data_IF_681441864455
#
_entry.id   IF_681441864455
#
_cell.length_a   1.000
_cell.length_b   1.000
_cell.length_c   1.000
_cell.angle_alpha   90.00
_cell.angle_beta   90.00
_cell.angle_gamma   90.00
#
_symmetry.space_group_name_H-M   'P 1'
#
loop_
_entity.id
_entity.type
_entity.pdbx_description
1 polymer ?
#
# COMPACT_ATOMS: atom_id res chain seq x y z
N UNK A 1 -28.06 0.63 -1.53
CA UNK A 1 -27.00 1.33 -0.64
C UNK A 1 -25.97 1.74 -1.58
N UNK A 2 -25.45 2.96 -0.60
CA UNK A 2 -23.65 3.01 -1.27
C UNK A 2 -22.86 2.62 -0.97
N UNK A 3 -22.11 1.56 -1.07
CA UNK A 3 -20.99 1.02 -0.43
C UNK A 3 -19.96 1.88 -0.47
N UNK A 4 -19.42 2.02 0.59
CA UNK A 4 -17.98 3.17 1.16
C UNK A 4 -16.75 2.24 1.46
N UNK A 5 -15.75 2.69 0.83
CA UNK A 5 -14.83 1.95 0.88
C UNK A 5 -13.81 2.44 2.43
N UNK A 6 -14.43 1.81 3.33
CA UNK A 6 -13.16 1.74 4.68
C UNK A 6 -13.83 0.83 5.77
N UNK A 7 -13.10 0.58 6.79
CA UNK A 7 -13.41 -0.54 7.41
C UNK A 7 -14.56 -0.79 8.33
N UNK A 8 -14.96 0.61 8.37
CA UNK A 8 -16.50 0.74 8.93
C UNK A 8 -17.67 -0.12 7.54
N UNK A 9 -17.11 0.13 6.28
CA UNK A 9 -18.14 0.20 5.40
C UNK A 9 -18.09 -1.09 4.94
N UNK A 10 -17.10 -2.02 5.03
CA UNK A 10 -16.60 -3.32 5.02
C UNK A 10 -17.28 -3.94 5.80
N UNK A 11 -17.89 -3.42 7.01
CA UNK A 11 -18.55 -4.69 8.09
C UNK A 11 -20.05 -5.07 7.12
N UNK A 12 -20.49 -4.73 6.23
CA UNK A 12 -21.63 -5.20 5.58
C UNK A 12 -21.47 -5.96 4.67
N UNK A 13 -20.38 -6.86 4.76
CA UNK A 13 -19.97 -7.77 3.73
C UNK A 13 -20.60 -8.51 2.43
N UNK A 14 -21.85 -8.63 3.27
CA UNK A 14 -23.20 -9.49 1.83
C UNK A 14 -23.17 -8.08 1.01
N UNK A 15 -23.08 -6.81 1.40
CA UNK A 15 -23.82 -5.63 0.37
C UNK A 15 -22.19 -5.78 -0.77
N UNK A 16 -21.21 -6.07 -0.21
CA UNK A 16 -19.85 -5.99 -1.38
C UNK A 16 -20.11 -6.71 -2.32
N UNK A 17 -20.47 -8.44 -1.65
CA UNK A 17 -20.40 -9.45 -2.27
C UNK A 17 -21.18 -9.61 -3.12
N UNK A 18 -22.45 -9.05 -2.73
CA UNK A 18 -23.68 -9.11 -4.35
C UNK A 18 -23.03 -8.23 -5.02
N UNK A 19 -22.75 -7.31 -4.69
CA UNK A 19 -22.04 -6.12 -5.72
C UNK A 19 -20.91 -6.65 -6.86
N UNK A 20 -20.39 -7.94 -6.48
CA UNK A 20 -19.50 -8.96 -7.21
C UNK A 20 -17.87 -8.25 -6.82
N UNK A 21 -18.05 -8.05 -5.38
CA UNK A 21 -16.33 -7.47 -5.09
C UNK A 21 -15.67 -8.62 -4.45
N UNK A 22 -14.62 -9.45 -4.37
CA UNK A 22 -13.58 -10.17 -3.47
C UNK A 22 -13.01 -9.21 -2.22
N UNK A 23 -13.70 -9.87 -0.88
CA UNK A 23 -13.36 -9.19 0.28
C UNK A 23 -11.82 -9.77 0.91
N UNK A 24 -10.85 -9.60 1.56
CA UNK A 24 -9.80 -9.98 2.65
C UNK A 24 -10.65 -10.71 3.38
N UNK A 25 -9.89 -12.11 3.33
CA UNK A 25 -10.53 -13.07 4.27
C UNK A 25 -9.90 -13.00 5.08
N UNK A 26 -9.10 -12.45 5.73
CA UNK A 26 -8.23 -12.86 7.21
C UNK A 26 -8.75 -11.57 8.18
N UNK A 27 -8.23 -11.59 9.20
CA UNK A 27 -8.22 -10.88 10.56
C UNK A 27 -7.29 -9.41 10.01
N UNK A 28 -8.20 -8.56 9.18
CA UNK A 28 -7.71 -7.13 9.19
C UNK A 28 -7.09 -6.01 10.56
N UNK A 29 -7.84 -5.96 10.83
CA UNK A 29 -7.44 -5.68 12.76
C UNK A 29 -6.18 -6.18 13.21
N UNK A 30 -6.32 -7.23 13.48
CA UNK A 30 -5.19 -8.23 14.27
C UNK A 30 -3.87 -7.91 13.18
N UNK A 31 -4.32 -8.14 11.80
CA UNK A 31 -3.12 -7.59 11.22
C UNK A 31 -2.21 -6.55 10.64
N UNK A 32 -3.18 -5.58 10.78
CA UNK A 32 -3.02 -4.33 11.53
C UNK A 32 -1.73 -3.89 12.28
N UNK A 33 -2.58 -4.42 13.32
CA UNK A 33 -1.98 -4.33 15.15
C UNK A 33 -0.32 -5.25 15.00
N UNK A 34 -0.37 -6.42 14.52
CA UNK A 34 0.85 -7.30 14.07
C UNK A 34 1.83 -6.29 13.48
N UNK A 35 1.82 -5.74 12.48
CA UNK A 35 2.39 -5.08 11.51
C UNK A 35 3.14 -4.14 12.38
N UNK A 36 2.49 -2.90 12.67
CA UNK A 36 2.51 -1.70 13.60
C UNK A 36 3.72 -2.41 14.82
N UNK A 37 2.96 -3.07 15.41
CA UNK A 37 3.93 -3.53 16.53
C UNK A 37 5.36 -4.48 15.73
N UNK A 38 5.87 -5.22 14.80
CA UNK A 38 6.53 -5.94 14.09
C UNK A 38 6.35 -6.10 12.60
N UNK A 39 6.74 -4.70 12.35
CA UNK A 39 6.92 -4.57 10.64
C UNK A 39 8.01 -5.52 10.02
N UNK A 40 7.30 -6.31 9.08
CA UNK A 40 8.62 -6.87 8.14
C UNK A 40 8.77 -6.85 6.73
N UNK A 41 7.80 -5.59 6.22
CA UNK A 41 8.00 -5.23 5.07
C UNK A 41 7.62 -3.29 4.63
N UNK A 42 7.90 -2.91 4.31
CA UNK A 42 8.10 -1.41 4.00
C UNK A 42 8.29 -1.35 2.17
N UNK A 43 7.24 -0.71 2.11
CA UNK A 43 7.28 -0.29 0.21
C UNK A 43 7.64 0.81 -0.01
N UNK A 44 8.28 1.79 -0.75
CA UNK A 44 8.56 2.95 -0.93
C UNK A 44 8.03 3.04 -2.35
N UNK A 45 6.94 4.21 -2.55
CA UNK A 45 6.14 4.71 -3.71
C UNK A 45 4.50 3.80 -3.57
N UNK A 46 3.71 4.69 -3.23
CA UNK A 46 2.43 4.63 -2.63
C UNK A 46 1.48 4.18 -3.93
N UNK A 47 2.00 4.43 -5.20
CA UNK A 47 1.10 4.31 -6.55
C UNK A 47 0.16 3.34 -7.17
N UNK A 48 -0.54 3.54 -8.35
CA UNK A 48 -1.04 2.37 -8.89
C UNK A 48 -0.28 1.07 -8.57
N UNK A 49 0.87 1.02 -9.12
CA UNK A 49 1.48 0.34 -9.57
C UNK A 49 1.44 -1.22 -7.85
N UNK A 50 2.25 -0.12 -7.10
CA UNK A 50 2.28 -0.98 -5.46
C UNK A 50 0.49 -1.34 -4.84
N UNK A 51 -0.56 -0.55 -5.42
CA UNK A 51 -1.40 -1.07 -4.70
C UNK A 51 -2.05 -2.46 -5.75
N UNK A 52 -1.95 -2.17 -6.77
CA UNK A 52 -1.95 -3.55 -7.98
C UNK A 52 -1.52 -4.85 -8.15
N UNK A 53 -0.38 -4.65 -7.60
CA UNK A 53 0.84 -5.74 -7.85
C UNK A 53 0.93 -6.21 -6.07
N UNK A 54 1.86 -5.71 -5.18
CA UNK A 54 2.39 -5.78 -4.57
C UNK A 54 1.30 -6.05 -2.89
N UNK A 55 0.47 -4.94 -3.16
CA UNK A 55 -0.03 -4.73 -1.89
C UNK A 55 -1.36 -5.92 -2.02
N UNK A 56 -1.86 -6.31 -3.51
CA UNK A 56 -2.38 -7.66 -4.05
C UNK A 56 -1.72 -9.30 -3.29
N UNK A 57 -0.47 -8.99 -4.27
CA UNK A 57 0.43 -10.27 -3.31
C UNK A 57 0.46 -10.30 -1.65
N UNK A 58 1.05 -9.59 -1.42
CA UNK A 58 -0.13 -9.72 0.33
C UNK A 58 -0.72 -9.78 0.53
N UNK A 59 -2.01 -9.32 0.04
CA UNK A 59 -3.13 -9.94 0.15
C UNK A 59 -3.43 -11.11 0.21
N UNK A 60 -2.89 -11.80 -1.37
CA UNK A 60 -2.88 -13.27 -1.22
C UNK A 60 -2.21 -14.27 -0.39
N UNK A 61 -1.07 -13.64 0.01
CA UNK A 61 -0.24 -14.31 1.38
C UNK A 61 -0.91 -14.40 2.34
N UNK A 62 -1.69 -13.52 2.94
CA UNK A 62 -2.53 -13.14 4.09
C UNK A 62 -3.85 -14.16 3.77
N UNK A 63 -4.39 -14.08 3.05
CA UNK A 63 -5.81 -14.81 2.76
C UNK A 63 -5.84 -16.05 3.12
N UNK A 64 -4.42 -16.58 2.05
CA UNK A 64 -4.21 -18.39 2.30
C UNK A 64 -3.33 -18.80 3.59
N UNK A 65 -2.97 -17.53 4.51
CA UNK A 65 -2.16 -17.58 5.93
C UNK A 65 -0.77 -18.24 5.72
N UNK A 66 -0.27 -18.00 4.67
CA UNK A 66 1.37 -18.25 4.77
C UNK A 66 2.15 -16.83 5.36
N UNK A 67 1.03 -15.73 5.19
CA UNK A 67 1.52 -13.95 5.76
C UNK A 67 1.02 -13.63 6.57
N UNK A 68 1.20 -13.05 8.35
CA UNK A 68 0.47 -12.90 8.90
C UNK A 68 0.81 -11.44 9.08
N UNK A 69 1.80 -10.01 8.40
CA UNK A 69 1.63 -8.99 8.52
C UNK A 69 1.39 -8.20 6.98
N UNK A 70 0.91 -7.53 7.24
CA UNK A 70 0.73 -6.19 6.31
C UNK A 70 2.05 -5.56 5.82
N UNK A 71 2.07 -4.96 4.89
CA UNK A 71 2.84 -4.34 3.56
C UNK A 71 2.72 -2.79 4.41
N UNK A 72 3.68 -1.71 5.08
CA UNK A 72 4.00 -0.47 5.25
C UNK A 72 4.05 0.70 4.20
N UNK A 73 3.12 1.49 3.25
CA UNK A 73 3.82 2.30 2.36
C UNK A 73 4.59 3.59 3.05
N UNK A 74 5.60 3.77 2.46
CA UNK A 74 5.70 5.01 2.45
C UNK A 74 6.17 5.95 1.01
N UNK A 75 5.87 7.17 1.19
CA UNK A 75 5.72 8.07 -0.25
C UNK A 75 5.98 9.04 0.24
N UNK A 76 7.50 9.67 -0.46
CA UNK A 76 8.46 10.87 -0.27
C UNK A 76 8.41 11.83 -0.87
N UNK A 77 7.95 11.82 -2.85
CA UNK A 77 7.70 12.74 -3.81
C UNK A 77 6.18 13.23 -3.70
N UNK A 78 5.20 12.61 -4.24
CA UNK A 78 3.83 12.96 -4.16
C UNK A 78 3.18 12.50 -3.06
N UNK A 79 3.32 12.85 -1.91
CA UNK A 79 2.62 12.66 -0.24
C UNK A 79 1.24 12.84 -0.02
N UNK A 80 0.87 13.53 -1.22
CA UNK A 80 -0.81 14.13 -1.39
C UNK A 80 -1.69 12.42 -1.39
N UNK A 81 -0.83 11.76 -2.19
CA UNK A 81 -1.60 10.48 -2.48
C UNK A 81 -1.80 9.86 -0.97
N UNK A 82 -0.92 9.98 0.24
CA UNK A 82 -1.46 9.36 1.42
C UNK A 82 -2.63 10.06 2.42
N UNK A 83 -3.27 11.27 1.70
CA UNK A 83 -4.06 12.35 2.72
C UNK A 83 -5.05 12.00 1.84
N UNK A 84 -5.25 11.77 0.36
CA UNK A 84 -6.53 12.12 -0.74
C UNK A 84 -6.26 10.51 -0.85
N UNK A 85 -5.62 9.64 -0.77
CA UNK A 85 -6.14 8.68 -1.40
C UNK A 85 -5.92 7.24 -0.28
N UNK A 86 -5.21 7.36 0.64
CA UNK A 86 -4.84 6.39 1.96
C UNK A 86 -6.05 6.56 3.20
N UNK A 87 -5.65 7.83 3.62
CA UNK A 87 -5.82 7.90 4.95
C UNK A 87 -7.95 7.90 4.87
N UNK A 88 -8.66 8.62 3.74
CA UNK A 88 -9.82 8.50 3.78
C UNK A 88 -10.47 7.06 3.62
N UNK A 89 -9.78 6.06 3.22
CA UNK A 89 -9.71 4.77 3.31
C UNK A 89 -9.71 4.08 3.98
N UNK A 90 -9.14 4.34 5.02
CA UNK A 90 -8.48 3.24 6.15
C UNK A 90 -7.42 2.64 5.19
N UNK A 91 -6.88 2.67 4.42
CA UNK A 91 -5.79 2.58 3.73
C UNK A 91 -6.08 0.78 2.63
N UNK A 92 -7.80 1.18 2.11
CA UNK A 92 -8.61 0.25 1.52
C UNK A 92 -7.91 0.80 0.02
N UNK A 93 -8.17 -0.37 -1.19
CA UNK A 93 -8.10 0.46 -2.62
C UNK A 93 -8.89 -0.59 -3.14
N UNK A 94 -9.25 -0.65 -3.92
CA UNK A 94 -10.07 -1.39 -5.16
C UNK A 94 -8.95 -1.76 -6.77
N UNK A 95 -9.13 -3.14 -6.32
CA UNK A 95 -8.46 -3.40 -7.91
C UNK A 95 -9.37 -4.29 -8.75
N UNK A 96 -9.46 -3.61 -9.95
CA UNK A 96 -10.13 -4.04 -11.17
C UNK A 96 -9.19 -4.72 -12.24
N UNK A 97 -9.47 -6.06 -12.44
CA UNK A 97 -9.00 -6.88 -13.40
C UNK A 97 -9.92 -7.25 -14.75
N UNK A 98 -8.84 -6.60 -15.50
CA UNK A 98 -10.11 -6.65 -17.22
C UNK A 98 -9.38 -7.69 -17.72
N UNK A 99 -10.07 -8.90 -17.82
CA UNK A 99 -9.64 -10.14 -18.58
C UNK A 99 -9.66 -10.27 -19.53
N UNK A 100 -9.08 -10.99 -20.45
CA UNK A 100 -9.48 -11.17 -21.91
C UNK A 100 -10.61 -12.01 -22.33
N UNK A 101 -11.13 -12.29 -21.73
CA UNK A 101 -13.16 -13.50 -22.11
C UNK A 101 -14.03 -11.99 -21.77
N UNK A 102 -13.15 -11.01 -21.13
CA UNK A 102 -14.21 -9.64 -21.24
C UNK A 102 -15.18 -9.95 -19.49
N UNK A 103 -14.59 -10.51 -19.17
CA UNK A 103 -14.77 -10.07 -17.23
C UNK A 103 -14.36 -9.70 -17.17
N UNK A 104 -14.98 -9.41 -16.06
CA UNK A 104 -14.38 -8.24 -14.76
C UNK A 104 -14.55 -8.65 -12.96
N UNK A 105 -13.01 -8.37 -12.96
CA UNK A 105 -12.71 -9.40 -11.14
C UNK A 105 -12.59 -7.40 -10.58
N UNK A 106 -13.44 -7.60 -9.17
CA UNK A 106 -13.25 -6.55 -8.36
C UNK A 106 -12.86 -7.30 -7.26
N UNK A 107 -11.75 -6.61 -6.59
CA UNK A 107 -10.96 -7.14 -5.08
C UNK A 107 -10.73 -5.87 -4.63
N UNK A 108 -11.31 -6.06 -2.90
CA UNK A 108 -10.99 -5.01 -1.64
C UNK A 108 -9.50 -5.48 -1.58
N UNK A 109 -8.42 -4.57 -1.60
CA UNK A 109 -7.31 -4.84 -1.34
C UNK A 109 -6.99 -4.21 -0.32
N UNK A 110 -6.76 -4.84 0.70
CA UNK A 110 -6.96 -4.47 2.73
C UNK A 110 -5.50 -4.58 3.50
N UNK A 111 -4.47 -5.47 2.44
CA UNK A 111 -3.06 -5.91 3.02
C UNK A 111 -2.29 -4.46 4.05
N UNK A 112 -2.74 -2.97 3.01
CA UNK A 112 -1.67 -1.98 3.63
C UNK A 112 -2.28 -1.71 4.72
N UNK A 113 -1.46 -1.78 5.76
CA UNK A 113 -1.51 -1.77 7.03
C UNK A 113 -1.09 -0.58 7.74
N UNK A 114 -0.84 0.40 6.77
CA UNK A 114 -0.36 1.75 7.39
C UNK A 114 0.44 2.64 6.40
N UNK A 115 0.44 3.47 5.90
CA UNK A 115 0.78 4.62 5.03
C UNK A 115 1.62 5.82 5.52
N UNK A 116 2.53 6.20 5.23
CA UNK A 116 3.52 7.19 5.54
C UNK A 116 3.58 8.45 4.78
N UNK A 117 3.92 9.41 4.92
CA UNK A 117 4.21 10.77 4.30
C UNK A 117 5.54 11.41 4.90
N UNK A 118 6.52 10.78 4.05
CA UNK A 118 8.14 10.94 4.33
C UNK A 118 8.66 11.82 3.76
N UNK A 119 8.08 13.28 3.82
CA UNK A 119 8.39 14.07 2.45
C UNK A 119 9.19 14.84 3.87
N UNK A 120 9.08 15.21 4.93
CA UNK A 120 10.42 16.18 5.61
C UNK A 120 10.94 14.99 6.81
N UNK A 121 12.12 15.28 7.00
CA UNK A 121 12.90 14.85 7.89
C UNK A 121 12.11 14.68 9.20
N UNK A 122 11.53 15.81 9.67
CA UNK A 122 10.89 16.38 11.11
C UNK A 122 9.91 16.24 11.08
N UNK A 123 8.79 15.51 10.06
CA UNK A 123 7.51 15.26 9.82
C UNK A 123 7.47 13.52 11.22
N UNK A 124 6.13 13.65 12.12
CA UNK A 124 5.92 11.81 12.68
C UNK A 124 6.04 10.78 11.90
N UNK A 125 5.40 10.83 10.50
CA UNK A 125 5.42 10.08 9.84
C UNK A 125 7.44 9.28 9.35
N UNK A 126 7.66 10.05 9.33
CA UNK A 126 9.46 10.33 9.12
C UNK A 126 10.17 9.55 10.30
N UNK A 127 9.79 10.25 11.34
CA UNK A 127 10.13 9.24 12.61
C UNK A 127 9.65 8.02 13.25
N UNK A 128 8.09 7.60 12.15
CA UNK A 128 8.12 6.11 12.29
C UNK A 128 8.86 5.32 11.38
N UNK A 129 9.06 5.95 10.53
CA UNK A 129 9.75 5.21 9.23
C UNK A 129 11.29 4.73 9.69
N UNK A 130 12.21 5.87 10.86
CA UNK A 130 12.83 5.72 11.16
C UNK A 130 13.16 4.27 12.16
N UNK A 131 11.88 4.42 13.10
CA UNK A 131 11.84 3.43 14.26
C UNK A 131 11.31 2.12 13.42
N UNK A 132 10.51 1.98 12.38
CA UNK A 132 10.25 0.45 11.36
C UNK A 132 12.10 0.08 10.78
N UNK A 133 13.16 0.40 10.63
CA UNK A 133 14.22 0.84 10.28
C UNK A 133 15.35 0.36 11.29
N UNK A 134 14.55 0.38 12.37
CA UNK A 134 15.29 0.05 13.91
C UNK A 134 14.72 -1.55 14.53
N UNK A 135 13.85 -1.91 13.57
CA UNK A 135 13.18 -3.52 14.40
C UNK A 135 14.04 -4.38 13.96
N UNK A 136 14.34 -5.08 14.85
CA UNK A 136 14.91 -6.74 14.15
C UNK A 136 14.15 -7.68 13.03
N UNK A 137 12.62 -7.35 13.21
CA UNK A 137 11.49 -8.10 12.20
C UNK A 137 11.38 -7.24 10.78
N UNK A 138 12.23 -6.41 10.22
CA UNK A 138 12.16 -6.20 9.26
C UNK A 138 13.15 -6.75 8.37
N UNK A 139 12.43 -7.26 7.54
CA UNK A 139 13.30 -8.37 6.17
C UNK A 139 13.29 -7.91 5.20
N UNK A 140 12.30 -6.85 5.04
CA UNK A 140 12.22 -6.10 3.55
C UNK A 140 12.18 -4.64 3.66
N UNK A 141 12.87 -4.37 2.09
CA UNK A 141 12.31 -2.88 1.70
C UNK A 141 12.30 -2.62 0.56
N UNK A 142 11.18 -2.69 -0.36
CA UNK A 142 11.06 -2.46 -1.80
C UNK A 142 10.56 -1.13 -2.65
N UNK A 143 10.96 -1.33 -4.13
CA UNK A 143 10.22 -0.01 -4.44
C UNK A 143 9.71 0.22 -5.67
N UNK A 144 8.91 0.99 -6.18
CA UNK A 144 8.57 1.43 -7.13
C UNK A 144 9.11 2.47 -7.92
N UNK A 145 9.69 2.33 -8.66
CA UNK A 145 10.76 3.56 -9.51
C UNK A 145 10.52 3.65 -10.86
N UNK A 146 10.08 5.10 -11.36
CA UNK A 146 9.78 5.34 -12.74
C UNK A 146 10.76 4.98 -14.09
N UNK A 147 10.99 4.80 -14.76
CA UNK A 147 11.83 4.98 -15.67
C UNK A 147 12.89 6.53 -15.26
N UNK A 148 12.64 7.28 -15.43
CA UNK A 148 12.55 8.73 -14.68
C UNK A 148 13.49 8.92 -13.53
N UNK A 149 13.17 8.38 -12.79
CA UNK A 149 13.90 7.73 -11.37
C UNK A 149 15.42 7.33 -10.93
N UNK A 150 15.23 6.54 -12.47
CA UNK A 150 16.95 5.83 -12.47
C UNK A 150 17.90 6.99 -13.56
N UNK A 151 17.24 8.15 -14.05
CA UNK A 151 18.04 9.18 -14.57
C UNK A 151 19.42 9.79 -13.61
N UNK A 152 20.19 9.91 -13.73
CA UNK A 152 21.55 10.53 -13.56
C UNK A 152 21.42 12.23 -13.89
N UNK A 153 21.30 11.98 -15.01
CA UNK A 153 21.56 13.52 -16.21
C UNK A 153 20.09 13.94 -16.69
N UNK A 154 19.84 14.97 -17.38
CA UNK A 154 18.68 15.73 -17.94
C UNK A 154 18.99 15.31 -19.51
N UNK A 155 18.18 15.75 -20.37
CA UNK A 155 18.05 15.39 -21.68
C UNK A 155 19.25 16.15 -22.35
N UNK A 156 20.00 17.25 -21.77
CA UNK A 156 21.06 18.31 -22.45
C UNK A 156 22.57 17.49 -21.68
N UNK A 157 22.62 16.49 -20.76
CA UNK A 157 23.81 15.50 -20.81
C UNK A 157 24.11 15.91 -19.18
N UNK A 158 23.78 16.86 -18.68
CA UNK A 158 23.61 17.44 -17.45
C UNK A 158 23.10 17.10 -16.04
N UNK A 159 24.14 16.26 -14.91
CA UNK A 159 23.39 16.06 -13.82
C UNK A 159 22.38 16.47 -13.30
N UNK A 160 21.00 15.82 -12.93
CA UNK A 160 20.00 16.76 -12.40
C UNK A 160 20.60 16.82 -10.68
N UNK A 161 19.95 18.03 -10.03
CA UNK A 161 20.12 18.85 -8.89
C UNK A 161 20.13 17.98 -7.76
N UNK A 162 19.20 16.69 -8.11
CA UNK A 162 19.07 15.76 -7.38
C UNK A 162 19.79 14.76 -6.99
N UNK A 163 21.06 14.48 -7.53
CA UNK A 163 22.22 13.89 -7.95
C UNK A 163 23.72 14.38 -7.85
N UNK A 164 23.71 16.20 -7.85
CA UNK A 164 24.83 16.75 -7.79
C UNK A 164 24.90 17.30 -6.05
#
# INVERSE_FOLDING_TARGET
MSLNLTAAGLADQKAWEAAGYALPSYDREAMITRTKESPCWVHFGAGNIFRAFQANTAQELLNNGTFDRGVIVAEGFDTEIIRDMYQPHDNLSILVTLKADGSVEKTVVGSIAESLAADTADSPDFARLKEIFTKDSLQMATFTITEKGYSLKNGAGELLPSVA
#
